data_IF_100945131793
#
_entry.id   IF_100945131793
#
_cell.length_a   1.000
_cell.length_b   1.000
_cell.length_c   1.000
_cell.angle_alpha   90.00
_cell.angle_beta   90.00
_cell.angle_gamma   90.00
#
_symmetry.space_group_name_H-M   'P 1'
#
loop_
_entity.id
_entity.type
_entity.pdbx_description
1 polymer ?
#
# COMPACT_ATOMS: atom_id res chain seq x y z
N UNK A 1 53.38 16.09 -41.44
CA UNK A 1 51.94 16.96 -40.46
C UNK A 1 51.78 15.20 -39.92
N UNK A 2 52.36 15.66 -39.07
CA UNK A 2 52.46 14.04 -37.27
C UNK A 2 50.84 13.47 -37.22
N UNK A 3 50.21 12.85 -36.95
CA UNK A 3 49.09 12.20 -36.75
C UNK A 3 48.32 12.84 -35.05
N UNK A 4 46.98 13.72 -35.45
CA UNK A 4 46.33 14.05 -34.45
C UNK A 4 45.80 12.59 -33.64
N UNK A 5 45.95 11.39 -33.53
CA UNK A 5 45.50 10.20 -33.58
C UNK A 5 44.90 10.16 -32.14
N UNK A 6 45.96 10.73 -31.25
CA UNK A 6 45.88 10.13 -29.93
C UNK A 6 44.61 11.53 -29.11
N UNK A 7 45.14 12.44 -29.41
CA UNK A 7 43.71 13.62 -29.38
C UNK A 7 42.20 13.15 -29.56
N UNK A 8 42.04 12.39 -30.70
CA UNK A 8 40.62 11.95 -31.12
C UNK A 8 40.08 11.10 -30.33
N UNK A 9 41.30 10.44 -30.13
CA UNK A 9 40.95 8.46 -29.07
C UNK A 9 40.52 9.52 -27.57
N UNK A 10 41.61 9.97 -26.94
CA UNK A 10 40.71 10.78 -25.55
C UNK A 10 39.71 11.59 -25.72
N UNK A 11 39.15 12.37 -26.71
CA UNK A 11 38.30 13.07 -26.76
C UNK A 11 36.76 12.33 -27.05
N UNK A 12 36.84 10.76 -27.64
CA UNK A 12 36.40 10.01 -28.15
C UNK A 12 35.70 9.47 -26.74
N UNK A 13 36.68 8.78 -25.53
CA UNK A 13 36.46 7.97 -24.33
C UNK A 13 36.20 9.29 -23.49
N UNK A 14 36.37 9.90 -23.16
CA UNK A 14 36.01 10.85 -22.58
C UNK A 14 34.41 11.43 -23.21
N UNK A 15 34.18 11.24 -23.95
CA UNK A 15 32.32 12.13 -24.28
C UNK A 15 31.75 10.32 -23.97
N UNK A 16 32.30 9.49 -24.37
CA UNK A 16 31.92 8.19 -23.55
C UNK A 16 31.87 7.88 -22.22
N UNK A 17 32.54 8.26 -21.58
CA UNK A 17 32.62 7.97 -20.21
C UNK A 17 31.43 9.02 -19.82
N UNK A 18 31.20 10.18 -20.30
CA UNK A 18 30.26 11.15 -19.48
C UNK A 18 28.70 10.33 -20.31
N UNK A 19 28.70 10.11 -21.11
CA UNK A 19 27.00 9.63 -21.73
C UNK A 19 27.42 8.29 -20.71
N UNK A 20 28.24 7.51 -20.41
CA UNK A 20 27.69 6.71 -19.69
C UNK A 20 27.52 6.95 -17.92
N UNK A 21 27.89 8.19 -17.70
CA UNK A 21 27.93 8.27 -16.75
C UNK A 21 26.51 9.25 -16.36
N UNK A 22 26.12 9.37 -17.34
CA UNK A 22 24.78 10.55 -17.14
C UNK A 22 23.40 9.12 -17.53
N UNK A 23 23.56 8.15 -18.07
CA UNK A 23 23.20 7.08 -18.27
C UNK A 23 22.62 6.33 -16.65
N UNK A 24 24.18 6.18 -16.21
CA UNK A 24 23.99 5.56 -14.56
C UNK A 24 22.71 6.54 -13.55
N UNK A 25 23.37 7.73 -13.86
CA UNK A 25 22.84 8.59 -12.75
C UNK A 25 21.30 8.72 -13.23
N UNK A 26 20.77 8.81 -14.39
CA UNK A 26 19.10 8.35 -14.48
C UNK A 26 18.67 7.42 -14.21
N UNK A 27 19.38 6.15 -14.04
CA UNK A 27 18.87 5.19 -13.85
C UNK A 27 18.64 4.97 -12.22
N UNK A 28 19.79 5.47 -11.48
CA UNK A 28 19.91 5.58 -10.07
C UNK A 28 19.00 6.26 -9.65
N UNK A 29 18.53 7.78 -9.81
CA UNK A 29 17.12 8.51 -10.35
C UNK A 29 16.04 7.72 -10.35
N UNK A 30 15.86 7.10 -11.40
CA UNK A 30 14.39 6.63 -11.12
C UNK A 30 14.71 5.48 -10.45
N UNK A 31 15.28 4.54 -10.13
CA UNK A 31 15.18 3.54 -8.79
C UNK A 31 14.36 4.63 -7.47
N UNK A 32 15.60 5.72 -7.24
CA UNK A 32 14.99 6.58 -6.14
C UNK A 32 13.29 6.69 -6.02
N UNK A 33 12.74 7.63 -7.49
CA UNK A 33 11.64 7.60 -7.44
C UNK A 33 10.69 6.65 -7.51
N UNK A 34 10.94 5.48 -7.61
CA UNK A 34 10.23 4.41 -7.35
C UNK A 34 10.10 3.92 -6.42
N UNK A 35 10.97 3.79 -5.28
CA UNK A 35 11.19 3.95 -3.82
C UNK A 35 9.96 4.92 -3.15
N UNK A 36 10.62 5.94 -3.43
CA UNK A 36 9.56 7.10 -2.99
C UNK A 36 8.51 7.01 -2.80
N UNK A 37 8.40 6.74 -4.34
CA UNK A 37 6.71 6.84 -4.64
C UNK A 37 6.05 5.47 -4.03
N UNK A 38 6.70 4.38 -4.21
CA UNK A 38 6.00 2.89 -3.35
C UNK A 38 5.96 3.26 -2.07
N UNK A 39 6.69 4.42 -1.00
CA UNK A 39 6.60 4.45 -0.11
C UNK A 39 5.51 5.39 0.42
N UNK A 40 5.00 6.27 -0.62
CA UNK A 40 3.59 7.70 -0.91
C UNK A 40 2.62 6.65 -0.91
N UNK A 41 2.67 5.30 -1.49
CA UNK A 41 1.24 4.56 -1.79
C UNK A 41 1.53 3.60 -0.39
N UNK A 42 2.02 3.41 0.10
CA UNK A 42 2.23 2.80 1.32
C UNK A 42 1.38 3.45 2.15
N UNK A 43 1.91 4.63 2.43
CA UNK A 43 1.53 5.57 3.63
C UNK A 43 -0.36 6.05 2.77
N UNK A 44 -0.84 6.35 1.99
CA UNK A 44 -1.74 6.68 1.80
C UNK A 44 -2.72 5.45 1.89
N UNK A 45 -2.38 4.27 1.70
CA UNK A 45 -3.02 2.93 1.91
C UNK A 45 -3.28 2.97 3.54
N UNK A 46 -2.50 3.10 4.11
CA UNK A 46 -2.27 2.94 5.64
C UNK A 46 -3.29 4.03 6.12
N UNK A 47 -3.20 5.26 5.82
CA UNK A 47 -3.84 6.39 5.74
C UNK A 47 -5.71 6.02 5.67
N UNK A 48 -5.67 5.38 4.77
CA UNK A 48 -7.32 4.85 4.22
C UNK A 48 -7.57 3.56 5.07
N UNK A 49 -6.71 2.82 5.46
CA UNK A 49 -7.10 1.67 6.92
C UNK A 49 -7.41 2.70 7.78
N UNK A 50 -6.80 3.56 8.27
CA UNK A 50 -7.04 4.24 9.41
C UNK A 50 -8.07 4.71 9.66
N UNK A 51 -8.78 5.59 8.09
CA UNK A 51 -10.23 6.14 8.19
C UNK A 51 -11.06 5.12 8.50
N UNK A 52 -10.57 3.80 8.00
CA UNK A 52 -11.80 2.70 8.16
C UNK A 52 -12.13 2.41 9.26
N UNK A 53 -11.71 2.65 10.77
CA UNK A 53 -11.22 2.50 12.15
C UNK A 53 -12.15 3.61 12.52
N UNK A 54 -12.87 4.15 11.82
CA UNK A 54 -14.39 5.69 11.86
C UNK A 54 -15.46 4.98 12.81
N UNK A 55 -15.31 3.99 12.30
CA UNK A 55 -16.73 3.02 12.41
C UNK A 55 -16.49 1.59 13.53
N UNK A 56 -15.29 1.70 14.25
CA UNK A 56 -15.37 1.06 15.80
C UNK A 56 -16.62 1.45 16.50
N UNK A 57 -16.64 0.21 17.28
CA UNK A 57 -17.77 0.49 18.38
C UNK A 57 -17.58 1.82 19.15
N UNK A 58 -18.23 2.90 19.12
CA UNK A 58 -18.31 4.32 20.04
C UNK A 58 -18.51 3.82 21.43
N UNK A 59 -19.32 2.91 21.77
CA UNK A 59 -19.84 2.74 22.81
C UNK A 59 -18.69 1.87 23.88
N UNK A 60 -17.64 1.12 22.98
CA UNK A 60 -17.02 0.20 24.11
C UNK A 60 -15.62 1.00 23.87
N UNK A 61 -15.66 2.25 22.94
CA UNK A 61 -14.36 3.42 22.95
C UNK A 61 -14.40 4.08 24.30
N UNK A 62 -15.69 4.30 24.71
CA UNK A 62 -15.61 5.54 25.43
C UNK A 62 -16.36 5.04 26.90
N UNK A 63 -16.51 3.31 27.18
CA UNK A 63 -17.40 2.97 28.27
C UNK A 63 -16.37 2.25 28.88
N UNK A 64 -15.50 1.13 27.91
CA UNK A 64 -15.09 -0.21 28.24
C UNK A 64 -13.29 0.23 28.88
N UNK A 65 -13.09 0.05 30.09
CA UNK A 65 -11.60 -0.60 30.60
C UNK A 65 -11.05 -1.78 29.71
N UNK A 66 -11.82 -2.36 28.40
CA UNK A 66 -10.96 -3.52 27.99
C UNK A 66 -10.82 -2.84 26.61
N UNK A 67 -9.51 -2.67 26.31
CA UNK A 67 -9.31 -2.30 25.35
C UNK A 67 -9.56 -3.61 24.02
N UNK A 68 -9.79 -4.28 24.87
CA UNK A 68 -9.49 -6.27 24.00
C UNK A 68 -10.79 -6.13 23.14
N UNK A 69 -12.00 -5.31 23.39
CA UNK A 69 -12.82 -5.49 22.11
C UNK A 69 -13.60 -4.42 21.03
N UNK A 70 -12.80 -3.60 21.22
CA UNK A 70 -12.72 -2.33 20.21
C UNK A 70 -12.91 -3.35 18.91
N UNK A 71 -14.02 -3.47 18.23
CA UNK A 71 -14.54 -4.20 17.45
C UNK A 71 -15.25 -3.32 16.28
N UNK A 72 -14.50 -2.99 14.66
CA UNK A 72 -15.78 -2.67 13.62
C UNK A 72 -17.04 -3.18 13.34
N UNK A 73 -17.78 -2.40 13.54
CA UNK A 73 -19.85 -3.85 13.81
C UNK A 73 -19.91 -3.58 12.53
N UNK A 74 -19.60 -1.85 11.60
CA UNK A 74 -19.91 -1.88 10.40
C UNK A 74 -19.30 -1.60 9.25
N UNK A 75 -18.90 -2.86 8.91
CA UNK A 75 -17.62 -3.54 8.27
C UNK A 75 -17.91 -3.26 6.60
N UNK A 76 -19.09 -3.43 5.95
CA UNK A 76 -19.53 -2.54 4.69
C UNK A 76 -19.11 -1.21 4.62
N UNK A 77 -19.65 -0.46 5.97
CA UNK A 77 -19.21 1.29 5.90
C UNK A 77 -17.83 1.69 6.06
N UNK A 78 -17.43 1.05 6.59
CA UNK A 78 -15.60 0.82 6.59
C UNK A 78 -14.60 0.48 5.64
N UNK A 79 -15.39 -0.63 4.84
CA UNK A 79 -14.97 -0.86 3.34
C UNK A 79 -15.18 0.36 2.19
N UNK A 80 -16.10 0.78 2.43
CA UNK A 80 -16.81 2.20 1.52
C UNK A 80 -15.73 3.28 2.03
N UNK A 81 -15.57 3.54 3.56
CA UNK A 81 -14.46 4.67 3.79
C UNK A 81 -13.59 4.57 3.35
N UNK A 82 -13.18 3.32 3.30
CA UNK A 82 -11.26 2.72 2.91
C UNK A 82 -11.54 3.03 1.30
N UNK A 83 -12.40 2.86 0.31
CA UNK A 83 -12.22 2.99 -0.61
C UNK A 83 -12.64 4.33 -1.12
N UNK A 84 -13.18 5.09 -0.52
CA UNK A 84 -13.25 6.66 -0.27
C UNK A 84 -11.85 7.47 -0.48
N UNK A 85 -11.61 7.21 0.83
CA UNK A 85 -9.77 7.82 1.24
C UNK A 85 -8.66 7.12 0.21
N UNK A 86 -8.84 6.19 -0.41
CA UNK A 86 -7.66 4.95 -1.07
C UNK A 86 -7.61 5.81 -2.59
N UNK A 87 -9.12 6.53 -3.12
CA UNK A 87 -9.34 7.43 -3.68
C UNK A 87 -8.92 8.23 -3.70
N UNK A 88 -9.03 9.36 -3.08
CA UNK A 88 -8.42 10.79 -2.86
C UNK A 88 -6.85 10.84 -2.32
N UNK A 89 -6.42 9.61 -1.49
CA UNK A 89 -5.21 10.04 -1.32
C UNK A 89 -4.41 9.12 -2.32
N UNK A 90 -4.31 8.30 -3.52
CA UNK A 90 -3.86 7.96 -4.59
C UNK A 90 -3.90 8.84 -5.73
N UNK A 91 -4.70 10.00 -5.72
CA UNK A 91 -5.37 10.94 -6.90
C UNK A 91 -6.45 10.00 -7.78
N UNK A 92 -7.29 9.38 -7.41
CA UNK A 92 -7.87 8.21 -8.66
C UNK A 92 -8.82 8.68 -8.41
N UNK A 93 -9.80 8.77 -9.25
CA UNK A 93 -11.34 9.11 -10.02
C UNK A 93 -12.15 8.06 -9.38
N UNK A 94 -13.74 8.05 -9.74
CA UNK A 94 -14.75 6.87 -9.05
C UNK A 94 -14.02 5.48 -9.70
N UNK A 95 -13.96 5.73 -10.90
CA UNK A 95 -13.06 4.40 -11.67
C UNK A 95 -11.90 3.31 -10.94
N UNK A 96 -11.35 4.24 -9.92
CA UNK A 96 -10.35 3.57 -9.93
C UNK A 96 -9.18 4.02 -10.81
N UNK A 97 -9.14 5.43 -11.71
CA UNK A 97 -8.26 5.32 -12.49
C UNK A 97 -7.38 6.30 -12.42
N UNK A 98 -6.26 6.89 -12.36
CA UNK A 98 -5.23 7.63 -11.80
C UNK A 98 -6.16 9.46 -12.71
N UNK A 99 -6.63 10.11 -12.08
CA UNK A 99 -7.03 11.71 -12.30
C UNK A 99 -6.00 12.25 -13.51
N UNK A 100 -4.76 11.98 -13.35
CA UNK A 100 -3.44 12.99 -13.98
C UNK A 100 -2.29 11.92 -14.63
N UNK A 101 -1.96 12.08 -15.51
CA UNK A 101 -1.26 11.43 -16.45
C UNK A 101 0.34 11.69 -15.85
N UNK A 102 0.47 12.39 -14.55
CA UNK A 102 1.55 12.54 -13.93
C UNK A 102 1.12 11.61 -12.74
N UNK A 103 0.58 11.04 -12.60
CA UNK A 103 0.55 9.85 -11.24
C UNK A 103 1.25 8.76 -11.59
N UNK A 104 2.04 8.37 -10.46
CA UNK A 104 3.26 7.01 -10.05
C UNK A 104 2.22 6.24 -10.80
N UNK A 105 1.16 6.08 -10.38
CA UNK A 105 -0.02 4.94 -11.26
C UNK A 105 -0.52 5.40 -12.36
N UNK A 106 -0.17 4.08 -13.42
CA UNK A 106 -0.32 4.45 -14.48
C UNK A 106 -1.87 3.06 -15.59
N UNK A 107 -2.43 2.57 -14.83
CA UNK A 107 -3.73 2.15 -14.54
C UNK A 107 -4.64 2.34 -14.01
N UNK A 108 -5.82 1.07 -13.96
CA UNK A 108 -6.84 0.63 -12.45
C UNK A 108 -6.31 0.43 -11.36
N UNK A 109 -6.18 1.14 -10.45
CA UNK A 109 -6.40 0.25 -8.99
C UNK A 109 -7.03 -0.81 -8.57
N UNK A 110 -6.91 -2.03 -8.33
CA UNK A 110 -7.55 -3.04 -8.16
C UNK A 110 -7.56 -3.42 -6.49
N UNK A 111 -8.65 -3.23 -6.28
CA UNK A 111 -8.34 -3.95 -4.52
C UNK A 111 -8.69 -5.23 -4.50
N UNK A 112 -7.34 -5.96 -4.04
CA UNK A 112 -6.81 -7.89 -4.24
C UNK A 112 -7.51 -8.10 -3.11
N UNK A 113 -7.62 -7.60 -2.19
CA UNK A 113 -7.80 -7.57 -0.83
C UNK A 113 -8.52 -6.66 0.38
N UNK A 114 -9.62 -6.63 0.61
CA UNK A 114 -9.67 -5.98 2.50
C UNK A 114 -10.02 -6.75 3.72
N UNK A 115 -9.34 -6.58 4.02
CA UNK A 115 -9.41 -7.99 5.57
C UNK A 115 -9.56 -7.15 6.30
N UNK A 116 -10.59 -6.83 7.28
CA UNK A 116 -11.05 -6.73 8.49
C UNK A 116 -10.85 -8.07 9.53
N UNK A 117 -9.89 -8.06 10.63
CA UNK A 117 -9.75 -8.92 11.62
C UNK A 117 -10.26 -8.59 13.26
N UNK A 118 -12.07 -8.67 13.02
CA UNK A 118 -12.48 -8.12 14.34
C UNK A 118 -11.92 -9.21 15.56
N UNK A 119 -11.39 -8.85 16.87
CA UNK A 119 -11.00 -9.30 17.90
C UNK A 119 -11.82 -9.21 19.08
N UNK A 120 -13.06 -10.14 19.25
CA UNK A 120 -13.84 -10.09 20.76
C UNK A 120 -13.48 -11.52 21.90
N UNK A 121 -12.57 -10.77 22.88
CA UNK A 121 -12.08 -11.77 23.52
C UNK A 121 -11.36 -12.35 22.96
N UNK A 122 -11.63 -13.92 22.93
CA UNK A 122 -10.33 -14.63 22.52
C UNK A 122 -10.51 -15.03 21.24
N UNK A 123 -11.73 -14.57 20.56
CA UNK A 123 -11.83 -15.19 19.13
C UNK A 123 -11.54 -14.13 18.14
N UNK A 124 -11.22 -14.51 16.73
CA UNK A 124 -11.50 -13.49 15.62
C UNK A 124 -12.18 -13.67 14.41
N UNK A 125 -12.85 -12.77 14.03
CA UNK A 125 -13.93 -12.57 12.94
C UNK A 125 -12.64 -11.70 11.90
N UNK A 126 -12.88 -12.90 10.73
CA UNK A 126 -12.13 -12.10 9.11
C UNK A 126 -13.40 -11.57 8.48
N UNK A 127 -13.12 -10.82 7.95
CA UNK A 127 -13.94 -10.36 7.08
C UNK A 127 -13.13 -9.69 5.70
N UNK A 128 -13.62 -10.58 4.81
CA UNK A 128 -13.01 -10.10 3.58
C UNK A 128 -13.81 -9.79 2.46
N UNK A 129 -12.86 -8.29 1.45
CA UNK A 129 -13.63 -7.65 0.84
C UNK A 129 -12.64 -7.97 -0.52
N UNK A 130 -13.04 -8.03 -1.65
CA UNK A 130 -12.23 -8.10 -3.21
C UNK A 130 -13.30 -7.59 -4.21
N UNK A 131 -12.44 -7.22 -5.22
CA UNK A 131 -13.01 -6.48 -6.61
C UNK A 131 -13.60 -7.65 -7.26
N UNK A 132 -12.60 -9.00 -7.30
CA UNK A 132 -12.78 -10.32 -7.50
C UNK A 132 -14.29 -10.91 -7.09
N UNK A 133 -14.17 -10.97 -5.80
CA UNK A 133 -15.13 -11.40 -5.18
C UNK A 133 -16.43 -10.10 -4.39
N UNK A 134 -17.75 -9.90 -4.91
CA UNK A 134 -18.16 -8.66 -4.36
C UNK A 134 -19.04 -9.36 -3.62
N UNK A 135 -19.64 -10.22 -3.07
CA UNK A 135 -19.49 -10.77 -1.81
C UNK A 135 -18.40 -11.02 -0.81
N UNK A 136 -18.77 -9.89 0.28
CA UNK A 136 -18.32 -10.45 1.45
C UNK A 136 -17.52 -11.94 2.03
N UNK A 137 -16.51 -12.45 2.16
CA UNK A 137 -16.42 -13.30 2.84
C UNK A 137 -16.16 -13.50 4.61
N UNK A 138 -17.10 -13.82 5.22
CA UNK A 138 -16.75 -13.92 6.71
C UNK A 138 -16.07 -15.18 7.42
N UNK A 139 -15.41 -15.65 8.30
CA UNK A 139 -14.83 -16.59 8.77
C UNK A 139 -14.38 -16.59 10.14
N UNK A 140 -14.98 -17.01 10.85
CA UNK A 140 -14.55 -16.72 12.39
C UNK A 140 -14.00 -18.30 12.95
N UNK A 141 -12.68 -17.39 13.63
CA UNK A 141 -11.83 -18.59 14.22
C UNK A 141 -11.92 -18.68 15.60
N UNK A 142 -12.44 -19.37 16.24
CA UNK A 142 -12.30 -19.56 17.76
C UNK A 142 -11.42 -20.01 18.27
N UNK A 143 -10.84 -18.72 19.34
CA UNK A 143 -9.55 -19.03 20.16
C UNK A 143 -8.39 -18.42 19.17
N UNK A 144 -8.65 -17.94 17.89
CA UNK A 144 -8.20 -17.42 17.25
C UNK A 144 -6.72 -15.69 17.54
N UNK A 145 -7.44 -15.75 18.34
CA UNK A 145 -6.45 -13.84 19.07
C UNK A 145 -5.14 -14.53 19.99
N UNK A 146 -4.02 -14.21 19.25
CA UNK A 146 -2.87 -14.86 19.57
C UNK A 146 -2.09 -15.93 19.02
N UNK A 147 -3.17 -16.45 17.47
CA UNK A 147 -2.72 -17.65 16.72
C UNK A 147 -2.85 -17.14 15.58
N UNK A 148 -4.13 -16.40 15.09
CA UNK A 148 -4.42 -16.25 13.61
C UNK A 148 -3.18 -14.78 13.00
N UNK A 149 -2.45 -15.21 12.32
CA UNK A 149 -1.56 -14.09 11.86
C UNK A 149 -2.12 -13.36 9.76
N UNK A 150 -1.75 -12.27 10.09
CA UNK A 150 -1.74 -11.56 8.92
C UNK A 150 -1.49 -12.06 7.71
N UNK A 151 -1.56 -11.96 6.21
CA UNK A 151 -0.83 -12.06 5.03
C UNK A 151 0.63 -11.48 5.37
N UNK A 152 0.86 -10.46 6.06
CA UNK A 152 2.12 -9.82 6.23
C UNK A 152 2.75 -10.60 7.59
N UNK A 153 1.74 -11.69 7.73
CA UNK A 153 3.12 -12.50 9.04
C UNK A 153 2.80 -12.07 10.61
N UNK A 154 2.32 -10.92 10.69
CA UNK A 154 1.93 -10.39 12.16
C UNK A 154 1.02 -10.72 12.78
N UNK A 155 1.08 -11.39 14.01
CA UNK A 155 0.15 -11.99 14.89
C UNK A 155 -1.33 -10.59 15.13
N UNK A 156 -2.18 -11.63 15.14
CA UNK A 156 -3.68 -10.77 15.44
C UNK A 156 -3.52 -10.83 16.82
N UNK A 157 -3.59 -9.90 17.67
CA UNK A 157 -3.83 -9.34 19.14
C UNK A 157 -5.17 -8.77 19.57
N UNK A 158 -5.60 -7.63 18.27
CA UNK A 158 -6.58 -6.70 18.05
C UNK A 158 -6.85 -6.72 17.37
N UNK A 159 -8.13 -5.53 16.59
CA UNK A 159 -8.65 -5.28 15.57
C UNK A 159 -7.54 -4.66 14.43
N UNK A 160 -7.23 -5.49 13.46
CA UNK A 160 -6.51 -5.62 12.75
C UNK A 160 -7.39 -4.96 11.14
N UNK A 161 -6.41 -4.18 10.09
CA UNK A 161 -6.94 -4.20 9.13
C UNK A 161 -5.72 -4.74 8.28
N UNK A 162 -5.93 -4.94 6.97
CA UNK A 162 -5.26 -5.24 6.03
C UNK A 162 -5.81 -5.09 4.79
N UNK A 163 -5.14 -4.22 4.23
CA UNK A 163 -5.28 -4.04 2.26
C UNK A 163 -4.21 -4.71 1.60
N UNK A 164 -4.55 -4.75 0.43
CA UNK A 164 -4.19 -5.41 -0.69
C UNK A 164 -4.25 -4.60 -1.73
N UNK A 165 -4.11 -3.62 -2.58
CA UNK A 165 -3.93 -3.43 -3.84
C UNK A 165 -3.00 -3.89 -4.88
N UNK A 166 -3.58 -4.15 -6.19
CA UNK A 166 -2.90 -3.67 -7.05
C UNK A 166 -3.07 -3.02 -7.79
N UNK A 167 -1.78 -2.19 -8.77
CA UNK A 167 -1.38 -1.10 -10.22
C UNK A 167 -0.97 -1.27 -10.81
N UNK A 168 -1.05 -0.70 -11.55
CA UNK A 168 0.55 -0.56 -13.34
C UNK A 168 1.41 0.28 -12.67
N UNK A 169 2.81 0.04 -13.11
CA UNK A 169 3.69 1.26 -12.91
C UNK A 169 4.13 1.98 -14.21
N UNK A 170 4.97 2.16 -14.73
CA UNK A 170 5.56 2.80 -15.67
C UNK A 170 7.43 2.59 -15.29
N UNK A 171 8.14 2.40 -15.12
CA UNK A 171 9.64 2.85 -14.76
C UNK A 171 10.16 3.29 -15.95
N UNK A 172 11.17 4.51 -15.74
CA UNK A 172 11.47 5.21 -17.07
C UNK A 172 12.41 4.35 -17.91
N UNK A 173 12.73 3.46 -17.73
CA UNK A 173 13.57 2.22 -18.84
C UNK A 173 13.03 0.83 -18.86
N UNK A 174 11.82 0.92 -18.47
CA UNK A 174 11.08 -0.56 -18.46
C UNK A 174 9.89 -0.23 -19.13
N UNK A 175 9.00 -1.54 -19.22
CA UNK A 175 7.65 -1.74 -19.63
C UNK A 175 6.86 -1.32 -18.50
N UNK A 176 5.69 -1.37 -19.05
CA UNK A 176 4.44 -1.31 -17.75
C UNK A 176 4.44 -2.07 -17.16
N UNK A 177 4.75 -2.06 -16.00
CA UNK A 177 4.75 -3.63 -15.26
C UNK A 177 3.57 -3.44 -13.90
N UNK A 178 2.85 -4.75 -13.14
CA UNK A 178 1.61 -4.86 -12.80
C UNK A 178 2.34 -4.85 -11.27
N UNK A 179 2.17 -4.30 -10.35
CA UNK A 179 2.43 -4.88 -8.37
C UNK A 179 1.89 -4.66 -8.11
N UNK A 180 2.03 -5.38 -6.36
CA UNK A 180 1.02 -5.41 -5.70
C UNK A 180 2.05 -5.10 -4.78
N UNK A 181 1.18 -4.27 -3.70
CA UNK A 181 1.17 -3.14 -2.50
C UNK A 181 0.35 -4.08 -1.01
N UNK A 182 0.72 -4.35 0.15
CA UNK A 182 0.16 -4.56 0.91
C UNK A 182 0.59 -3.89 2.46
N UNK A 183 -0.37 -3.57 2.88
CA UNK A 183 -0.17 -2.85 3.80
C UNK A 183 -0.86 -3.09 5.41
N UNK A 184 -0.81 -2.85 6.57
CA UNK A 184 -1.70 -3.41 7.70
C UNK A 184 -1.57 -2.31 8.75
N UNK A 185 -3.22 -2.42 9.52
CA UNK A 185 -2.73 -1.23 10.71
C UNK A 185 -3.40 -2.20 11.51
N UNK A 186 -2.88 -2.18 12.80
CA UNK A 186 -3.79 -2.76 13.93
C UNK A 186 -4.18 -1.29 14.66
N UNK A 187 -5.69 -1.15 15.55
CA UNK A 187 -6.22 -0.39 16.26
C UNK A 187 -5.33 0.17 17.37
N UNK A 188 -4.62 -0.44 17.51
CA UNK A 188 -3.70 0.15 18.91
C UNK A 188 -2.33 0.14 18.71
N UNK A 189 -2.10 0.01 17.50
CA UNK A 189 -0.30 0.42 17.10
C UNK A 189 -0.29 2.30 17.17
N UNK A 190 0.63 2.34 17.92
CA UNK A 190 0.88 3.96 17.60
C UNK A 190 2.04 3.82 17.11
N UNK A 191 2.22 4.42 15.93
CA UNK A 191 3.10 4.49 14.99
C UNK A 191 4.30 4.36 15.87
N UNK A 192 5.59 3.17 15.48
CA UNK A 192 6.71 3.42 15.74
C UNK A 192 7.14 4.24 15.18
N UNK A 193 7.78 5.49 15.23
CA UNK A 193 8.67 6.49 15.00
C UNK A 193 10.07 6.06 15.15
N UNK A 194 10.92 5.84 13.84
CA UNK A 194 12.19 5.48 14.46
C UNK A 194 12.58 6.64 13.74
#
# INVERSE_FOLDING_TARGET
MKKKEGSTIIGVTVIFSITLMMVLITFALSINIIQNQSETVSDDIVCSELAAFKHIDKLELGGSEKIDRLIINEHEKAFDTFKDYLKTNLGLDYSFYPISDYNFIKGKVDIIAFKIYNVDGNDVEIITYSDSNPEKTTEIKRGGKGVVVTPKGNIVNHTTINAEIGFHIKPMFLDEKYVTKMEETDILVEGEED
#
